data_IF_338481358887
#
_entry.id   IF_338481358887
#
_cell.length_a   1.000
_cell.length_b   1.000
_cell.length_c   1.000
_cell.angle_alpha   90.00
_cell.angle_beta   90.00
_cell.angle_gamma   90.00
#
_symmetry.space_group_name_H-M   'P 1'
#
loop_
_entity.id
_entity.type
_entity.pdbx_description
1 polymer ?
#
# COMPACT_ATOMS: atom_id res chain seq x y z
N UNK A 1 -10.22 -25.57 9.24
CA UNK A 1 -10.67 -24.23 8.53
C UNK A 1 -12.02 -24.27 9.18
N UNK A 2 -12.48 -23.22 9.84
CA UNK A 2 -14.00 -23.18 10.07
C UNK A 2 -14.69 -23.06 8.45
N UNK A 3 -16.21 -24.37 8.73
CA UNK A 3 -16.98 -23.75 7.38
C UNK A 3 -17.79 -22.82 7.10
N UNK A 4 -17.71 -22.15 5.76
CA UNK A 4 -18.40 -20.74 6.17
C UNK A 4 -20.40 -21.16 6.58
N UNK A 5 -20.79 -22.13 6.46
CA UNK A 5 -22.08 -22.68 6.11
C UNK A 5 -22.69 -23.27 7.35
N UNK A 6 -22.09 -24.06 8.03
CA UNK A 6 -22.17 -24.79 9.00
C UNK A 6 -21.30 -24.89 10.54
N UNK A 7 -20.38 -23.89 10.44
CA UNK A 7 -19.77 -23.28 11.20
C UNK A 7 -18.77 -24.40 12.29
N UNK A 8 -18.57 -25.70 11.59
CA UNK A 8 -17.39 -26.92 11.60
C UNK A 8 -16.19 -26.58 11.47
N UNK A 9 -15.29 -27.22 12.46
CA UNK A 9 -13.88 -27.26 11.97
C UNK A 9 -13.84 -28.38 11.26
N UNK A 10 -13.20 -28.04 10.17
CA UNK A 10 -13.23 -29.36 9.12
C UNK A 10 -11.29 -29.54 9.01
N UNK A 11 -10.68 -30.67 8.61
CA UNK A 11 -9.58 -30.62 8.68
C UNK A 11 -9.58 -30.68 6.94
N UNK A 12 -7.89 -30.83 6.43
CA UNK A 12 -8.09 -30.66 4.83
C UNK A 12 -9.10 -31.96 4.01
N UNK A 13 -8.28 -33.39 5.31
CA UNK A 13 -9.32 -34.49 4.24
C UNK A 13 -10.96 -34.36 4.16
N UNK A 14 -10.93 -33.31 4.80
CA UNK A 14 -12.41 -33.08 5.17
C UNK A 14 -13.37 -32.45 4.36
N UNK A 15 -12.87 -31.70 3.01
CA UNK A 15 -12.89 -30.84 2.55
C UNK A 15 -13.10 -31.35 0.50
N UNK A 16 -12.93 -32.29 0.23
CA UNK A 16 -12.53 -32.60 -1.15
C UNK A 16 -13.15 -31.92 -1.83
N UNK A 17 -12.58 -31.47 -3.12
CA UNK A 17 -13.34 -30.38 -4.03
C UNK A 17 -13.51 -29.44 -3.33
N UNK A 18 -13.08 -28.83 -2.44
CA UNK A 18 -13.72 -27.03 -1.53
C UNK A 18 -15.24 -27.82 -0.98
N UNK A 19 -15.63 -28.85 -0.89
CA UNK A 19 -16.89 -29.06 -0.60
C UNK A 19 -17.08 -29.68 1.13
N UNK A 20 -17.99 -29.04 1.97
CA UNK A 20 -17.86 -29.66 3.68
C UNK A 20 -18.22 -30.92 3.26
N UNK A 21 -17.83 -32.01 4.02
CA UNK A 21 -18.06 -33.15 4.23
C UNK A 21 -19.26 -33.29 5.77
N UNK A 22 -19.11 -32.36 5.93
CA UNK A 22 -20.54 -32.43 7.52
C UNK A 22 -21.86 -31.68 6.50
N UNK A 23 -21.84 -30.61 5.76
CA UNK A 23 -23.14 -30.26 5.40
C UNK A 23 -23.06 -30.27 4.07
N UNK A 24 -22.06 -30.73 3.52
CA UNK A 24 -22.24 -31.35 1.36
C UNK A 24 -21.97 -29.72 0.79
N UNK A 25 -21.97 -28.57 1.77
CA UNK A 25 -22.16 -27.39 0.61
C UNK A 25 -20.42 -27.14 0.12
N UNK A 26 -20.58 -26.55 -0.70
CA UNK A 26 -19.24 -25.79 -1.61
C UNK A 26 -18.72 -24.26 -1.36
N UNK A 27 -18.04 -24.58 -0.60
CA UNK A 27 -17.43 -22.89 -0.41
C UNK A 27 -15.87 -22.55 -1.48
N UNK A 28 -15.66 -20.96 -1.58
CA UNK A 28 -15.47 -20.75 -2.95
C UNK A 28 -13.96 -20.37 -2.80
N UNK A 29 -13.31 -20.17 -1.16
CA UNK A 29 -11.74 -20.46 -1.18
C UNK A 29 -10.86 -21.45 0.01
N UNK A 30 -9.56 -21.94 -0.59
CA UNK A 30 -9.23 -22.96 -0.01
C UNK A 30 -7.77 -22.69 0.41
N UNK A 31 -7.94 -22.35 1.88
CA UNK A 31 -6.39 -21.61 2.49
C UNK A 31 -5.02 -22.31 1.65
N UNK A 32 -5.11 -23.63 1.28
CA UNK A 32 -3.65 -23.96 0.63
C UNK A 32 -3.76 -23.75 -0.62
N UNK A 33 -4.71 -23.58 -1.36
CA UNK A 33 -5.09 -23.16 -2.65
C UNK A 33 -4.06 -21.87 -3.47
N UNK A 34 -4.04 -21.02 -2.28
CA UNK A 34 -3.47 -19.23 -2.64
C UNK A 34 -2.43 -18.95 -1.93
N UNK A 35 -1.87 -18.46 -2.80
CA UNK A 35 -0.56 -17.44 -2.01
C UNK A 35 -1.19 -16.81 -0.75
N UNK A 36 -2.17 -16.33 -0.51
CA UNK A 36 -2.77 -15.42 0.82
C UNK A 36 -3.23 -16.14 1.82
N UNK A 37 -3.19 -17.33 1.56
CA UNK A 37 -4.24 -18.06 2.73
C UNK A 37 -5.16 -18.02 2.70
N UNK A 38 -6.03 -17.27 2.08
CA UNK A 38 -7.44 -16.74 2.18
C UNK A 38 -8.71 -18.27 1.96
N UNK A 39 -9.76 -18.03 3.24
CA UNK A 39 -10.68 -18.46 3.36
C UNK A 39 -11.67 -17.91 3.60
N UNK A 40 -12.88 -18.51 3.10
CA UNK A 40 -13.99 -17.80 3.35
C UNK A 40 -14.65 -17.12 4.68
N UNK A 41 -13.86 -17.37 5.65
CA UNK A 41 -14.52 -16.63 6.68
C UNK A 41 -13.81 -15.35 6.70
N UNK A 42 -12.38 -15.74 6.73
CA UNK A 42 -11.15 -14.66 7.05
C UNK A 42 -11.75 -13.14 5.39
N UNK A 43 -12.38 -13.79 4.51
CA UNK A 43 -12.58 -12.78 3.05
C UNK A 43 -13.47 -11.98 3.90
N UNK A 44 -14.79 -12.95 4.43
CA UNK A 44 -16.11 -12.14 5.08
C UNK A 44 -15.44 -11.00 5.99
N UNK A 45 -14.57 -11.48 7.06
CA UNK A 45 -13.85 -10.53 7.93
C UNK A 45 -13.07 -9.13 7.44
N UNK A 46 -12.86 -9.64 6.51
CA UNK A 46 -11.85 -8.60 5.65
C UNK A 46 -12.77 -7.36 4.68
N UNK A 47 -14.12 -7.98 4.42
CA UNK A 47 -15.19 -7.42 3.69
C UNK A 47 -15.78 -6.49 4.82
N UNK A 48 -16.18 -7.02 5.76
CA UNK A 48 -16.55 -6.34 6.66
C UNK A 48 -15.66 -5.35 8.04
N UNK A 49 -14.86 -5.58 7.58
CA UNK A 49 -13.72 -4.35 8.65
C UNK A 49 -13.45 -3.57 7.20
N UNK A 50 -13.60 -3.82 6.50
CA UNK A 50 -13.38 -2.64 5.37
C UNK A 50 -14.36 -1.71 5.19
N UNK A 51 -15.88 -2.14 5.30
CA UNK A 51 -17.22 -1.89 5.65
C UNK A 51 -17.49 -0.69 6.99
N UNK A 52 -16.47 -0.78 8.24
CA UNK A 52 -16.05 -0.38 9.44
C UNK A 52 -17.55 -0.22 9.95
N UNK A 53 -18.03 -1.41 9.82
CA UNK A 53 -19.89 -1.80 10.30
C UNK A 53 -20.87 -0.55 9.86
N UNK A 54 -20.04 0.33 9.21
CA UNK A 54 -21.71 1.42 8.62
C UNK A 54 -21.83 0.98 6.90
N UNK A 55 -21.25 -0.26 6.57
CA UNK A 55 -21.67 -0.61 5.09
C UNK A 55 -20.99 0.02 4.07
N UNK A 56 -19.47 0.75 4.45
CA UNK A 56 -18.85 1.55 3.33
C UNK A 56 -18.61 0.16 2.49
N UNK A 57 -18.03 0.82 1.01
CA UNK A 57 -18.01 0.64 -0.01
C UNK A 57 -16.65 0.35 -0.44
N UNK A 58 -15.76 -0.83 -0.89
CA UNK A 58 -14.67 -0.43 -0.80
C UNK A 58 -14.24 -1.29 -2.57
N UNK A 59 -12.73 -0.97 -3.05
CA UNK A 59 -12.76 -1.49 -4.58
C UNK A 59 -11.40 -2.71 -4.59
N UNK A 60 -11.66 -3.04 -5.34
CA UNK A 60 -11.15 -4.69 -5.54
C UNK A 60 -9.51 -4.35 -5.02
N UNK A 61 -8.59 -3.40 -5.54
CA UNK A 61 -7.66 -2.79 -5.10
C UNK A 61 -7.38 -2.95 -3.57
N UNK A 62 -8.50 -2.07 -2.55
CA UNK A 62 -8.59 -2.21 -1.64
C UNK A 62 -8.60 -3.40 -0.23
N UNK A 63 -9.39 -4.52 -1.17
CA UNK A 63 -9.71 -5.52 -0.42
C UNK A 63 -8.10 -6.29 -0.83
N UNK A 64 -7.66 -6.27 -2.08
CA UNK A 64 -6.68 -7.22 -2.66
C UNK A 64 -5.26 -6.69 -1.20
N UNK A 65 -4.98 -5.52 -1.20
CA UNK A 65 -4.02 -5.10 -0.14
C UNK A 65 -4.59 -5.60 1.23
N UNK A 66 -5.66 -5.11 1.45
CA UNK A 66 -6.10 -5.64 2.77
C UNK A 66 -6.07 -7.01 3.22
N UNK A 67 -5.98 -7.94 1.85
CA UNK A 67 -5.70 -9.72 1.99
C UNK A 67 -4.54 -10.08 2.21
N UNK A 68 -3.78 -8.68 1.71
CA UNK A 68 -2.38 -9.33 0.99
C UNK A 68 -1.15 -8.87 2.54
N UNK A 69 -1.66 -7.59 3.43
CA UNK A 69 -0.77 -6.97 4.03
C UNK A 69 0.13 -7.70 4.91
N UNK A 70 -0.50 -9.11 5.50
CA UNK A 70 0.31 -9.76 6.27
C UNK A 70 0.70 -10.96 6.05
N UNK A 71 1.34 -10.91 4.51
CA UNK A 71 1.94 -12.06 3.99
C UNK A 71 2.73 -11.70 2.91
N UNK A 72 2.93 -10.24 2.79
CA UNK A 72 4.51 -9.13 2.38
C UNK A 72 5.50 -10.09 2.74
N UNK A 73 6.26 -10.64 1.63
CA UNK A 73 7.61 -11.38 2.53
C UNK A 73 8.37 -9.95 2.93
N UNK A 74 9.21 -10.01 4.05
CA UNK A 74 9.88 -9.35 4.29
C UNK A 74 11.65 -9.11 3.09
N UNK A 75 11.22 -8.20 3.48
CA UNK A 75 12.99 -7.65 2.28
C UNK A 75 13.94 -8.67 2.70
N UNK A 76 14.67 -9.06 1.49
CA UNK A 76 15.48 -10.25 1.42
C UNK A 76 14.94 -11.98 2.05
N UNK A 77 14.03 -12.04 2.08
CA UNK A 77 13.95 -13.21 2.32
C UNK A 77 14.09 -14.87 1.50
N UNK A 78 14.12 -14.11 0.19
CA UNK A 78 14.45 -15.43 -0.55
C UNK A 78 16.07 -15.50 -0.30
N UNK A 79 17.10 -14.65 0.13
CA UNK A 79 18.29 -14.95 0.64
C UNK A 79 18.90 -15.46 1.50
N UNK A 80 18.05 -15.37 2.29
CA UNK A 80 18.44 -16.15 3.43
C UNK A 80 18.59 -17.41 3.54
N UNK A 81 18.04 -18.53 3.07
CA UNK A 81 17.88 -19.43 2.77
C UNK A 81 19.15 -20.30 2.31
N UNK A 82 19.82 -19.57 1.00
CA UNK A 82 20.61 -20.00 -0.28
C UNK A 82 21.74 -19.74 0.77
N UNK A 83 22.07 -18.87 1.35
CA UNK A 83 23.31 -18.22 1.99
C UNK A 83 23.70 -19.39 3.21
N UNK A 84 22.38 -19.20 4.12
CA UNK A 84 23.12 -20.10 5.09
C UNK A 84 23.37 -21.56 4.54
N UNK A 85 22.47 -22.32 4.05
CA UNK A 85 23.37 -23.29 2.85
C UNK A 85 24.69 -23.28 3.08
N UNK A 86 24.72 -22.22 2.20
CA UNK A 86 26.41 -21.83 1.77
C UNK A 86 27.42 -21.67 2.48
N UNK A 87 26.87 -20.90 3.37
CA UNK A 87 27.94 -20.64 4.51
C UNK A 87 28.18 -22.20 5.00
N UNK A 88 26.90 -22.88 5.71
CA UNK A 88 27.33 -24.25 6.32
C UNK A 88 28.10 -25.21 5.61
N UNK A 89 28.04 -25.42 3.95
CA UNK A 89 28.76 -25.90 3.42
C UNK A 89 30.25 -25.73 3.42
N UNK A 90 30.49 -24.12 2.77
CA UNK A 90 31.70 -24.11 2.78
C UNK A 90 32.17 -24.16 4.78
N UNK A 91 31.51 -24.10 5.49
CA UNK A 91 32.20 -24.42 6.68
C UNK A 91 32.82 -25.75 7.19
N UNK A 92 31.71 -26.59 6.47
CA UNK A 92 31.99 -28.16 6.66
C UNK A 92 33.20 -28.46 5.75
N UNK A 93 33.19 -27.87 4.55
CA UNK A 93 34.30 -28.13 3.70
C UNK A 93 35.51 -27.67 4.19
N UNK A 94 35.73 -25.95 4.89
CA UNK A 94 37.24 -26.07 5.42
C UNK A 94 37.46 -26.96 6.53
N UNK A 95 36.23 -27.74 7.48
CA UNK A 95 36.74 -28.39 8.47
C UNK A 95 37.00 -29.36 7.83
N UNK A 96 36.44 -30.38 7.00
CA UNK A 96 37.02 -31.30 6.62
C UNK A 96 37.95 -31.20 5.92
N UNK A 97 38.80 -30.38 5.19
CA UNK A 97 39.94 -30.10 4.51
C UNK A 97 41.06 -30.08 6.04
N UNK A 98 40.91 -29.47 6.90
CA UNK A 98 41.83 -29.34 8.12
C UNK A 98 42.23 -30.62 8.65
N UNK A 99 40.45 -31.59 8.81
CA UNK A 99 40.87 -32.63 9.48
C UNK A 99 41.97 -34.13 8.87
N UNK A 100 41.93 -33.77 7.48
CA UNK A 100 42.35 -34.62 7.08
C UNK A 100 44.13 -34.76 6.24
N UNK A 101 44.58 -33.16 6.65
CA UNK A 101 45.66 -32.91 6.26
C UNK A 101 46.51 -33.02 7.26
N UNK A 102 47.77 -33.42 7.38
CA UNK A 102 48.65 -33.75 8.07
C UNK A 102 49.47 -32.51 8.32
N UNK A 103 49.50 -31.66 7.48
CA UNK A 103 50.14 -29.89 7.63
C UNK A 103 49.09 -29.20 8.28
N UNK A 104 48.90 -29.54 8.89
CA UNK A 104 47.72 -28.38 9.73
C UNK A 104 47.71 -26.87 9.86
N UNK A 105 49.16 -26.46 10.09
CA UNK A 105 49.64 -25.04 10.41
C UNK A 105 49.64 -24.26 8.94
N UNK A 106 50.37 -24.73 7.96
CA UNK A 106 50.22 -23.80 6.98
C UNK A 106 48.76 -23.50 6.71
N UNK A 107 47.86 -24.29 6.36
CA UNK A 107 46.45 -24.82 6.07
C UNK A 107 45.58 -23.44 6.76
N UNK A 108 45.58 -23.82 8.14
CA UNK A 108 45.05 -22.39 9.55
C UNK A 108 45.55 -21.09 8.91
N UNK A 109 47.61 -20.80 8.72
CA UNK A 109 47.41 -19.91 8.20
C UNK A 109 46.92 -18.54 7.36
N UNK A 110 46.85 -19.67 6.08
CA UNK A 110 45.85 -19.19 4.53
C UNK A 110 44.52 -19.70 4.07
N UNK A 111 44.36 -20.29 4.98
CA UNK A 111 43.18 -21.19 4.78
C UNK A 111 41.96 -20.00 5.89
N UNK A 112 42.41 -19.73 7.12
CA UNK A 112 41.05 -19.21 7.84
C UNK A 112 41.30 -17.73 7.32
N UNK A 113 42.01 -17.00 6.89
CA UNK A 113 41.62 -14.77 6.18
C UNK A 113 40.71 -15.39 4.69
N UNK A 114 41.02 -16.35 3.91
CA UNK A 114 40.73 -16.42 2.53
C UNK A 114 39.39 -16.94 3.09
N UNK A 115 38.11 -17.91 3.99
CA UNK A 115 37.98 -18.31 4.81
C UNK A 115 37.02 -16.91 5.20
N UNK A 116 37.59 -16.08 5.95
CA UNK A 116 37.09 -14.92 6.80
C UNK A 116 36.85 -13.57 5.70
N UNK A 117 37.58 -13.90 4.26
CA UNK A 117 37.46 -12.58 3.00
C UNK A 117 36.32 -13.25 2.46
N UNK A 118 35.91 -14.39 2.05
CA UNK A 118 35.00 -14.91 2.04
C UNK A 118 33.67 -14.82 2.52
N UNK A 119 33.49 -14.85 3.65
CA UNK A 119 32.60 -14.86 4.48
C UNK A 119 32.04 -13.51 4.71
N UNK A 120 33.09 -11.93 4.61
CA UNK A 120 32.76 -10.58 4.71
C UNK A 120 31.99 -10.55 3.46
N UNK A 121 32.67 -11.06 2.26
CA UNK A 121 32.11 -10.90 1.07
C UNK A 121 31.03 -11.39 0.82
N UNK A 122 30.13 -12.10 1.18
CA UNK A 122 29.00 -12.68 1.25
C UNK A 122 28.35 -12.29 1.93
N UNK A 123 28.91 -11.59 3.15
CA UNK A 123 28.44 -10.85 4.26
C UNK A 123 27.44 -9.45 3.47
N UNK A 124 28.66 -8.71 3.05
CA UNK A 124 28.77 -7.55 2.09
C UNK A 124 27.86 -7.86 0.97
N UNK A 125 27.37 -8.30 0.03
CA UNK A 125 26.78 -8.79 -0.85
C UNK A 125 25.42 -9.26 -0.43
N UNK A 126 25.16 -9.98 0.43
CA UNK A 126 23.50 -10.01 1.29
C UNK A 126 23.26 -8.67 1.69
N UNK A 127 24.21 -7.91 1.97
CA UNK A 127 23.66 -6.89 3.22
C UNK A 127 23.34 -5.94 1.58
N UNK A 128 23.93 -5.89 0.37
CA UNK A 128 23.67 -5.24 -0.67
C UNK A 128 22.17 -5.84 -1.07
N UNK A 129 22.24 -7.11 -1.36
CA UNK A 129 20.89 -7.89 -1.98
C UNK A 129 19.69 -7.49 -1.26
N UNK A 130 19.92 -7.57 0.17
CA UNK A 130 18.67 -7.00 1.32
C UNK A 130 18.55 -5.28 1.09
N UNK A 131 19.22 -4.35 0.41
CA UNK A 131 18.73 -3.28 0.31
C UNK A 131 18.49 -3.14 -1.38
N UNK A 132 18.17 -4.42 -1.98
CA UNK A 132 17.88 -3.87 -3.49
C UNK A 132 16.85 -4.49 -3.81
N UNK A 133 16.22 -5.92 -3.10
CA UNK A 133 15.34 -6.93 -3.13
C UNK A 133 14.39 -6.46 -3.23
N UNK A 134 13.60 -6.30 -4.51
CA UNK A 134 12.02 -5.64 -4.86
C UNK A 134 11.25 -6.22 -3.79
N UNK A 135 10.36 -5.60 -3.02
CA UNK A 135 9.31 -6.18 -2.08
C UNK A 135 8.02 -6.06 -2.73
N UNK A 136 7.99 -7.14 -3.48
CA UNK A 136 6.09 -7.14 -4.15
C UNK A 136 4.99 -7.57 -3.43
N UNK A 137 3.88 -7.82 -3.93
CA UNK A 137 2.65 -8.00 -3.34
C UNK A 137 2.59 -9.92 -3.50
N UNK A 138 2.51 -10.18 -2.78
CA UNK A 138 2.61 -12.50 -2.91
C UNK A 138 1.89 -12.38 -4.18
N UNK A 139 0.91 -11.98 -4.48
CA UNK A 139 -0.09 -12.32 -5.49
C UNK A 139 -0.51 -10.90 -6.25
N UNK A 140 -0.73 -11.08 -7.91
CA UNK A 140 -0.56 -10.00 -8.43
C UNK A 140 -2.34 -9.74 -8.15
N UNK A 141 -2.65 -8.03 -9.08
CA UNK A 141 -3.98 -7.97 -8.40
C UNK A 141 -5.19 -9.08 -9.76
N UNK A 142 -4.63 -8.97 -11.07
CA UNK A 142 -5.51 -9.29 -12.18
C UNK A 142 -5.59 -11.36 -11.49
N UNK A 143 -4.43 -11.65 -10.79
CA UNK A 143 -4.81 -13.37 -10.52
C UNK A 143 -5.96 -13.32 -9.16
N UNK A 144 -5.71 -12.13 -8.38
CA UNK A 144 -6.70 -11.74 -7.46
C UNK A 144 -8.02 -11.82 -7.48
N UNK A 145 -7.87 -10.76 -8.63
CA UNK A 145 -9.42 -10.74 -9.33
C UNK A 145 -10.38 -12.09 -9.45
N UNK A 146 -9.68 -13.13 -10.26
CA UNK A 146 -9.63 -14.60 -11.19
C UNK A 146 -9.48 -14.89 -10.40
N UNK A 147 -8.63 -15.44 -9.56
CA UNK A 147 -8.78 -16.87 -8.48
C UNK A 147 -9.54 -16.63 -7.58
N UNK A 148 -9.92 -15.30 -6.88
CA UNK A 148 -10.45 -14.60 -5.59
C UNK A 148 -11.85 -14.50 -5.91
N UNK A 149 -11.80 -13.36 -6.48
CA UNK A 149 -13.17 -12.50 -6.74
C UNK A 149 -13.96 -13.37 -7.50
N UNK A 150 -13.76 -13.88 -8.59
CA UNK A 150 -14.60 -14.53 -10.04
C UNK A 150 -15.07 -15.69 -9.14
N UNK A 151 -13.90 -16.66 -8.58
CA UNK A 151 -14.72 -17.95 -8.01
C UNK A 151 -15.65 -17.31 -6.78
N UNK A 152 -15.47 -16.35 -6.03
CA UNK A 152 -16.33 -16.41 -4.84
C UNK A 152 -17.60 -16.01 -5.29
N UNK A 153 -18.11 -15.17 -6.68
CA UNK A 153 -18.90 -14.58 -7.38
C UNK A 153 -19.56 -16.38 -7.82
N UNK A 154 -19.22 -17.04 -8.77
CA UNK A 154 -18.94 -18.59 -8.89
C UNK A 154 -19.81 -18.70 -8.23
N UNK A 155 -19.47 -19.33 -6.56
CA UNK A 155 -20.13 -20.18 -5.67
C UNK A 155 -21.08 -19.71 -5.08
N UNK A 156 -20.83 -18.09 -4.78
CA UNK A 156 -22.11 -17.36 -4.02
C UNK A 156 -23.17 -17.00 -4.72
N UNK A 157 -23.26 -16.82 -6.10
CA UNK A 157 -24.11 -15.94 -6.62
C UNK A 157 -23.76 -14.35 -6.87
N UNK A 158 -22.44 -14.12 -6.20
CA UNK A 158 -23.12 -12.70 -5.89
C UNK A 158 -21.19 -11.82 -5.46
N UNK A 159 -20.75 -10.67 -5.77
CA UNK A 159 -19.30 -10.69 -5.00
C UNK A 159 -19.62 -10.26 -3.67
N UNK A 160 -18.28 -10.15 -2.65
CA UNK A 160 -17.93 -9.71 -1.54
C UNK A 160 -18.73 -8.65 -1.39
N UNK A 161 -19.31 -8.03 -0.07
CA UNK A 161 -20.61 -7.18 0.27
C UNK A 161 -19.53 -5.87 0.46
N UNK A 162 -20.17 -4.99 -0.17
CA UNK A 162 -19.48 -3.83 -0.39
C UNK A 162 -18.55 -3.48 -1.27
N UNK A 163 -18.24 -4.85 -1.94
CA UNK A 163 -16.89 -4.40 -3.08
C UNK A 163 -17.50 -3.74 -4.30
N UNK A 164 -16.85 -2.48 -4.90
CA UNK A 164 -17.95 -1.95 -5.82
C UNK A 164 -17.24 -2.71 -7.18
N UNK A 165 -17.68 -2.62 -8.35
CA UNK A 165 -17.77 -3.00 -9.72
C UNK A 165 -16.34 -1.91 -10.26
N UNK A 166 -15.49 -3.02 -11.02
CA UNK A 166 -14.78 -1.93 -11.93
C UNK A 166 -15.58 -0.82 -12.61
N UNK A 167 -15.63 0.09 -12.72
CA UNK A 167 -16.46 1.41 -13.37
C UNK A 167 -16.12 1.84 -14.16
N UNK A 168 -16.52 1.64 -15.70
CA UNK A 168 -16.09 2.55 -16.96
C UNK A 168 -16.73 3.30 -17.01
N UNK A 169 -17.92 4.05 -16.03
CA UNK A 169 -18.76 5.12 -16.09
C UNK A 169 -17.59 6.22 -15.38
N UNK A 170 -17.83 7.71 -16.13
CA UNK A 170 -17.18 8.99 -16.45
C UNK A 170 -17.21 8.94 -14.10
N UNK A 171 -15.98 9.92 -13.79
CA UNK A 171 -15.88 9.97 -12.84
C UNK A 171 -17.31 11.43 -12.41
N UNK A 172 -17.61 11.44 -11.49
CA UNK A 172 -18.77 12.71 -11.19
C UNK A 172 -18.00 14.04 -11.31
N UNK A 173 -19.01 14.63 -12.32
CA UNK A 173 -18.42 16.29 -12.22
C UNK A 173 -19.61 16.78 -12.02
N UNK A 174 -19.56 17.61 -10.56
CA UNK A 174 -20.82 18.36 -10.46
C UNK A 174 -21.31 19.26 -11.43
N UNK A 175 -22.42 19.96 -11.94
CA UNK A 175 -21.66 21.17 -12.38
C UNK A 175 -21.47 22.72 -11.69
N UNK A 176 -21.41 22.84 -10.71
CA UNK A 176 -20.98 23.14 -9.84
C UNK A 176 -20.31 22.69 -8.71
N UNK A 177 -19.50 22.47 -9.00
CA UNK A 177 -18.01 22.18 -7.77
C UNK A 177 -17.84 23.06 -6.63
N UNK A 178 -17.94 22.59 -5.31
CA UNK A 178 -17.26 23.63 -4.26
C UNK A 178 -15.65 23.42 -3.99
N UNK A 179 -15.30 21.96 -4.22
CA UNK A 179 -13.82 21.43 -4.38
C UNK A 179 -13.51 20.58 -5.16
N UNK A 180 -13.00 20.66 -5.57
CA UNK A 180 -12.21 19.34 -6.82
C UNK A 180 -11.20 18.29 -5.94
N UNK A 181 -11.43 16.89 -6.44
CA UNK A 181 -10.23 15.89 -5.51
C UNK A 181 -9.59 15.42 -6.54
N UNK A 182 -8.18 15.43 -6.68
CA UNK A 182 -7.45 15.31 -7.46
C UNK A 182 -6.82 13.84 -7.24
N UNK A 183 -6.89 12.88 -7.72
CA UNK A 183 -5.91 11.51 -7.44
C UNK A 183 -5.74 10.95 -8.51
N UNK A 184 -4.46 10.55 -9.25
CA UNK A 184 -3.98 9.59 -10.29
C UNK A 184 -5.06 8.27 -10.37
N UNK A 185 -4.99 7.20 -9.07
CA UNK A 185 -5.17 5.96 -8.86
C UNK A 185 -6.98 6.26 -9.02
N UNK A 186 -7.22 5.61 -10.04
CA UNK A 186 -8.96 5.74 -10.22
C UNK A 186 -9.94 4.59 -9.40
N UNK A 187 -8.98 3.63 -8.56
CA UNK A 187 -10.15 3.00 -7.71
C UNK A 187 -10.21 3.52 -6.67
N UNK A 188 -9.07 4.53 -6.07
CA UNK A 188 -9.09 5.23 -5.25
C UNK A 188 -10.18 6.33 -5.32
N UNK A 189 -10.56 7.34 -6.66
CA UNK A 189 -11.63 7.79 -7.05
C UNK A 189 -13.04 7.20 -7.23
N UNK A 190 -13.53 5.99 -7.57
CA UNK A 190 -14.09 5.27 -7.46
C UNK A 190 -14.52 4.42 -6.02
N UNK A 191 -13.99 4.37 -5.08
CA UNK A 191 -13.99 4.43 -4.25
C UNK A 191 -14.75 5.23 -3.39
N UNK A 192 -14.42 6.50 -3.68
CA UNK A 192 -14.83 8.00 -2.77
C UNK A 192 -16.47 8.40 -2.94
N UNK A 193 -16.53 7.95 -4.90
CA UNK A 193 -17.58 8.11 -5.28
C UNK A 193 -18.42 7.09 -5.02
N UNK A 194 -18.45 6.28 -4.29
CA UNK A 194 -19.16 5.06 -4.09
C UNK A 194 -19.52 5.20 -2.80
N UNK A 195 -19.16 6.06 -2.07
CA UNK A 195 -19.61 6.48 -0.74
C UNK A 195 -19.92 7.31 -0.56
N UNK A 196 -20.54 8.24 -1.54
CA UNK A 196 -21.02 9.57 -1.29
C UNK A 196 -20.11 10.71 -0.75
N UNK A 197 -18.61 10.64 -1.09
CA UNK A 197 -18.14 11.98 -0.90
C UNK A 197 -18.25 12.95 -1.54
N UNK A 198 -18.49 12.76 -3.20
CA UNK A 198 -19.32 13.69 -4.14
C UNK A 198 -20.36 14.61 -3.33
N UNK A 199 -21.21 14.26 -2.51
CA UNK A 199 -22.42 14.82 -1.64
C UNK A 199 -22.31 16.21 -0.94
N UNK A 200 -20.98 16.22 -0.28
CA UNK A 200 -21.30 17.05 0.69
C UNK A 200 -19.36 17.40 1.36
N UNK A 201 -18.84 18.42 1.27
CA UNK A 201 -18.86 19.34 0.39
C UNK A 201 -19.45 18.77 -1.23
N UNK A 202 -19.90 19.66 -2.23
CA UNK A 202 -19.88 19.01 -3.67
C UNK A 202 -18.81 18.85 -3.72
N UNK A 203 -18.27 17.58 -4.78
CA UNK A 203 -17.29 17.62 -4.92
C UNK A 203 -16.71 16.96 -6.39
N UNK A 204 -15.88 17.38 -7.52
CA UNK A 204 -15.37 17.33 -8.71
C UNK A 204 -14.43 16.19 -8.13
N UNK A 205 -14.37 14.73 -9.17
CA UNK A 205 -13.61 13.90 -9.07
C UNK A 205 -12.79 14.25 -10.42
N UNK A 206 -11.24 14.15 -9.95
CA UNK A 206 -10.55 14.24 -11.60
C UNK A 206 -8.97 13.23 -11.26
N UNK A 207 -8.42 13.40 -12.39
CA UNK A 207 -7.42 12.59 -11.94
C UNK A 207 -6.19 13.13 -12.59
N UNK A 208 -6.18 14.34 -13.55
CA UNK A 208 -5.49 15.51 -13.73
C UNK A 208 -5.40 17.01 -13.32
N UNK A 209 -4.49 17.57 -12.88
CA UNK A 209 -4.63 19.00 -13.07
C UNK A 209 -5.12 19.53 -14.10
N UNK A 210 -5.49 19.57 -15.12
CA UNK A 210 -6.20 20.45 -16.43
C UNK A 210 -7.28 19.97 -16.19
N UNK A 211 -7.84 18.93 -15.88
CA UNK A 211 -9.45 18.69 -15.30
C UNK A 211 -10.03 19.57 -14.19
N UNK A 212 -9.47 20.18 -13.43
CA UNK A 212 -9.47 20.71 -12.01
C UNK A 212 -10.33 21.74 -12.73
N UNK A 213 -11.78 22.50 -12.39
CA UNK A 213 -12.36 23.40 -13.32
C UNK A 213 -11.87 24.64 -12.34
N UNK A 214 -11.85 25.87 -13.07
CA UNK A 214 -10.85 26.92 -12.94
C UNK A 214 -11.86 27.59 -11.54
N UNK A 215 -10.89 28.21 -10.67
CA UNK A 215 -11.63 29.01 -9.54
C UNK A 215 -11.64 27.84 -8.51
N UNK A 216 -11.96 26.11 -8.69
CA UNK A 216 -12.08 25.99 -7.66
C UNK A 216 -10.62 25.49 -7.30
N UNK A 217 -10.88 25.02 -5.80
CA UNK A 217 -9.59 24.86 -4.90
C UNK A 217 -9.85 23.22 -5.06
N UNK A 218 -8.64 22.67 -5.02
CA UNK A 218 -8.29 21.00 -5.10
C UNK A 218 -7.95 20.50 -4.17
N UNK A 219 -8.32 19.28 -3.70
CA UNK A 219 -7.46 18.74 -2.39
C UNK A 219 -6.56 17.18 -3.10
N UNK A 220 -5.58 17.58 -3.18
CA UNK A 220 -4.25 16.55 -4.32
C UNK A 220 -4.43 15.73 -3.51
N UNK A 221 -4.28 14.54 -3.99
CA UNK A 221 -4.17 12.90 -3.06
C UNK A 221 -3.38 12.23 -3.79
N UNK A 222 -2.32 11.45 -2.99
CA UNK A 222 -1.08 11.04 -4.06
C UNK A 222 -0.86 9.85 -2.77
N UNK A 223 -0.10 9.07 -3.80
CA UNK A 223 0.84 8.02 -2.93
C UNK A 223 1.84 7.87 -2.01
N UNK A 224 2.69 7.44 -1.20
CA UNK A 224 3.74 7.62 -0.55
C UNK A 224 4.65 6.77 -1.19
N UNK A 225 4.85 7.83 -2.10
CA UNK A 225 5.81 6.93 -3.75
C UNK A 225 6.94 8.75 -4.24
N UNK A 226 7.85 7.91 -4.52
CA UNK A 226 8.51 9.24 -5.96
C UNK A 226 7.50 9.50 -6.57
N UNK A 227 6.24 8.98 -7.50
CA UNK A 227 5.60 9.83 -8.69
C UNK A 227 4.44 9.90 -8.37
N UNK A 228 4.38 9.52 -6.80
CA UNK A 228 3.03 10.30 -5.69
C UNK A 228 3.45 11.48 -5.66
N UNK A 229 4.49 12.21 -5.00
CA UNK A 229 5.09 13.01 -4.59
C UNK A 229 5.45 13.74 -6.09
N UNK A 230 5.91 13.62 -6.83
CA UNK A 230 6.31 14.44 -8.22
C UNK A 230 4.88 14.98 -8.40
N UNK A 231 3.65 14.41 -8.38
CA UNK A 231 2.49 14.15 -9.06
C UNK A 231 1.92 15.28 -8.17
N UNK A 232 2.16 15.39 -6.70
CA UNK A 232 1.80 16.63 -6.26
C UNK A 232 2.13 17.57 -6.08
N UNK A 233 3.67 17.99 -6.78
CA UNK A 233 4.42 19.09 -6.92
C UNK A 233 4.08 19.88 -8.44
N UNK A 234 3.87 18.35 -9.14
CA UNK A 234 3.52 19.37 -10.59
C UNK A 234 1.48 19.86 -10.41
N UNK A 235 0.93 19.14 -9.58
CA UNK A 235 -0.29 19.29 -9.33
C UNK A 235 -0.46 21.18 -8.42
N UNK A 236 0.46 21.42 -7.59
CA UNK A 236 1.13 22.54 -6.89
C UNK A 236 1.74 23.28 -7.89
N UNK A 237 2.47 23.09 -8.70
CA UNK A 237 2.62 24.18 -10.00
C UNK A 237 1.26 24.77 -11.02
N UNK A 238 0.72 23.74 -11.09
CA UNK A 238 -0.15 23.86 -12.07
C UNK A 238 -1.63 25.16 -11.66
N UNK A 239 -1.76 24.43 -10.06
CA UNK A 239 -3.05 25.48 -9.33
C UNK A 239 -2.63 26.23 -8.34
N UNK A 240 -1.45 26.57 -7.98
CA UNK A 240 -0.62 26.88 -7.25
C UNK A 240 -1.54 27.49 -5.67
N UNK A 241 -1.76 28.16 -5.50
CA UNK A 241 -2.48 28.01 -3.50
C UNK A 241 -3.77 27.19 -3.80
N UNK A 242 -4.70 27.39 -4.62
CA UNK A 242 -5.29 26.41 -4.60
C UNK A 242 -5.36 24.80 -4.96
N UNK A 243 -4.14 24.20 -5.04
CA UNK A 243 -4.06 23.10 -4.23
C UNK A 243 -3.68 22.71 -3.15
N UNK A 244 -4.24 21.95 -2.39
CA UNK A 244 -3.94 21.54 -1.01
C UNK A 244 -4.08 20.24 -0.77
N UNK A 245 -2.36 19.72 -0.82
CA UNK A 245 -2.30 18.50 -0.53
C UNK A 245 -1.69 18.01 0.06
N UNK A 246 -2.79 16.41 0.31
CA UNK A 246 -3.48 15.65 0.95
C UNK A 246 -3.04 13.85 0.72
N UNK A 247 -1.95 14.03 0.27
CA UNK A 247 -1.78 12.36 0.07
C UNK A 247 -1.06 11.58 1.29
N UNK A 248 -0.53 10.40 0.60
CA UNK A 248 0.06 9.53 1.55
C UNK A 248 0.93 9.94 1.84
N UNK A 249 1.45 10.62 3.18
CA UNK A 249 3.25 10.90 3.38
C UNK A 249 4.05 9.75 4.01
N UNK A 250 5.24 9.91 3.26
CA UNK A 250 6.41 8.44 4.07
C UNK A 250 6.76 7.94 5.57
N UNK A 251 6.46 9.14 6.57
CA UNK A 251 6.36 9.16 7.67
C UNK A 251 4.93 8.69 8.67
N UNK A 252 3.86 8.98 7.90
CA UNK A 252 2.97 8.29 8.42
C UNK A 252 3.05 6.70 7.43
N UNK A 253 3.42 5.99 6.66
CA UNK A 253 3.59 4.62 6.86
C UNK A 253 4.76 4.20 7.73
N UNK A 254 6.38 5.11 7.72
CA UNK A 254 6.99 4.62 8.31
C UNK A 254 6.64 4.35 9.76
N UNK A 255 5.80 5.05 10.79
CA UNK A 255 4.69 5.16 12.14
C UNK A 255 3.73 3.95 12.06
N UNK A 256 3.45 3.44 11.17
CA UNK A 256 2.59 2.58 11.36
C UNK A 256 3.05 1.43 11.12
N UNK A 257 2.85 0.23 11.43
CA UNK A 257 3.51 -1.64 11.33
C UNK A 257 3.11 -1.88 10.49
N UNK A 258 1.68 -1.93 10.07
CA UNK A 258 0.63 -2.81 9.50
C UNK A 258 0.18 -1.98 8.11
N UNK A 259 1.37 -0.94 7.85
CA UNK A 259 1.17 -0.17 6.56
C UNK A 259 1.40 -1.27 5.98
N UNK A 260 1.22 -1.39 4.44
CA UNK A 260 1.80 -2.11 2.99
C UNK A 260 3.04 -1.28 2.60
N UNK A 261 3.89 -1.96 2.88
CA UNK A 261 5.38 -1.10 2.16
C UNK A 261 5.73 -1.84 1.14
N UNK A 262 6.02 -1.71 0.29
CA UNK A 262 6.23 -2.10 -1.09
C UNK A 262 7.68 -1.77 -1.42
N UNK A 263 8.45 -2.72 -2.22
CA UNK A 263 9.93 -1.89 -3.14
C UNK A 263 9.72 -1.96 -4.12
N UNK A 264 10.34 -1.29 -4.81
CA UNK A 264 10.97 -1.11 -6.20
C UNK A 264 12.69 -1.35 -6.67
N UNK A 265 13.09 -1.03 -7.44
CA UNK A 265 14.46 -0.95 -7.56
C UNK A 265 15.01 0.80 -6.75
N UNK A 266 15.83 0.65 -6.30
CA UNK A 266 16.61 2.29 -5.43
C UNK A 266 16.57 3.08 -6.60
N UNK A 267 16.01 4.41 -6.20
CA UNK A 267 15.89 6.00 -6.86
C UNK A 267 17.59 6.00 -7.61
N UNK A 268 17.79 6.31 -8.66
CA UNK A 268 19.05 6.87 -8.89
C UNK A 268 19.63 8.45 -8.28
N UNK A 269 20.77 8.36 -7.99
CA UNK A 269 21.16 9.62 -7.39
C UNK A 269 20.65 11.04 -8.26
N UNK A 270 20.36 11.16 -9.07
CA UNK A 270 19.89 12.63 -9.31
C UNK A 270 18.23 12.55 -9.34
N UNK A 271 17.23 11.59 -9.37
CA UNK A 271 15.96 11.20 -8.79
C UNK A 271 15.90 11.57 -7.04
N UNK A 272 16.64 11.71 -6.34
CA UNK A 272 17.09 11.69 -4.93
C UNK A 272 16.63 13.46 -5.18
N UNK A 273 18.06 14.14 -6.21
CA UNK A 273 18.34 15.38 -5.99
C UNK A 273 16.75 16.11 -6.28
N UNK A 274 16.23 15.64 -7.24
CA UNK A 274 14.88 16.20 -7.45
C UNK A 274 13.99 16.35 -6.75
N UNK A 275 13.60 14.95 -5.88
CA UNK A 275 12.55 14.86 -5.07
C UNK A 275 12.50 15.48 -3.46
N UNK A 276 14.36 16.07 -3.22
CA UNK A 276 14.48 17.14 -2.06
C UNK A 276 13.87 18.39 -2.54
N UNK A 277 14.56 18.78 -4.11
CA UNK A 277 13.74 20.28 -4.81
C UNK A 277 12.53 20.31 -4.81
N UNK A 278 11.98 19.15 -4.97
CA UNK A 278 10.48 19.30 -5.42
C UNK A 278 9.53 19.44 -4.22
N UNK A 279 10.17 18.91 -2.95
CA UNK A 279 9.87 18.30 -2.14
C UNK A 279 10.31 18.61 -0.85
N UNK A 280 10.56 19.88 -0.44
CA UNK A 280 11.44 20.25 0.51
C UNK A 280 11.19 20.18 1.88
N UNK A 281 9.90 19.76 2.61
CA UNK A 281 9.50 19.37 4.04
C UNK A 281 9.55 17.79 3.87
N UNK A 282 10.25 17.38 2.95
CA UNK A 282 10.28 16.10 3.39
C UNK A 282 11.98 16.29 4.29
N UNK A 283 11.49 14.73 5.64
CA UNK A 283 13.26 14.41 6.30
C UNK A 283 14.09 13.99 5.37
N UNK A 284 14.81 13.91 5.70
CA UNK A 284 16.29 13.15 5.06
C UNK A 284 15.60 11.56 5.65
N UNK A 285 15.11 11.28 6.77
CA UNK A 285 14.49 9.95 7.09
C UNK A 285 13.48 9.19 5.69
N UNK A 286 12.63 9.97 5.19
CA UNK A 286 11.63 10.03 4.03
C UNK A 286 12.47 9.61 2.96
N UNK A 287 13.31 10.78 2.61
CA UNK A 287 14.15 10.77 1.32
C UNK A 287 15.16 9.63 1.53
N UNK A 288 15.60 8.83 2.49
CA UNK A 288 16.47 7.93 2.60
C UNK A 288 15.64 6.22 2.06
N UNK A 289 14.17 6.59 3.01
CA UNK A 289 13.32 5.37 2.30
C UNK A 289 13.18 5.40 1.49
N UNK A 290 12.43 6.69 0.50
CA UNK A 290 11.49 6.85 -0.61
C UNK A 290 13.20 6.48 -2.01
N UNK A 291 13.95 6.77 -1.47
CA UNK A 291 15.79 6.41 -2.20
C UNK A 291 16.08 5.17 -2.28
N UNK A 292 15.37 4.14 -1.62
CA UNK A 292 15.90 2.63 -1.45
C UNK A 292 14.68 1.88 -2.27
N UNK A 293 13.94 2.66 -2.64
CA UNK A 293 12.80 2.18 -3.62
C UNK A 293 11.28 1.82 -2.82
N UNK A 294 11.46 2.67 -1.55
CA UNK A 294 10.37 1.87 -0.77
C UNK A 294 8.87 2.79 -0.92
N UNK A 295 8.10 2.21 -1.20
CA UNK A 295 6.97 3.20 -1.75
C UNK A 295 5.59 2.04 -0.85
N UNK A 296 4.31 3.81 -0.59
CA UNK A 296 3.07 3.00 -0.29
C UNK A 296 2.02 3.28 -1.09
N UNK A 297 0.79 2.66 -1.58
CA UNK A 297 -0.08 2.96 -2.29
C UNK A 297 -1.43 3.58 -1.37
N UNK A 298 -1.88 4.65 -2.27
CA UNK A 298 -2.81 5.08 -1.43
C UNK A 298 -4.25 4.20 -1.23
N UNK A 299 -4.61 3.62 -2.03
CA UNK A 299 -5.64 2.54 -2.19
C UNK A 299 -5.31 1.54 -1.02
N UNK A 300 -4.72 1.23 -0.30
CA UNK A 300 -4.06 0.38 0.78
C UNK A 300 -4.88 1.32 1.74
N UNK A 301 -4.53 2.71 1.85
CA UNK A 301 -5.83 2.87 3.19
C UNK A 301 -6.98 2.33 2.89
N UNK A 302 -7.71 2.19 4.37
CA UNK A 302 -8.92 1.89 4.09
C UNK A 302 -9.98 2.61 3.74
N UNK A 303 -11.16 2.74 3.77
CA UNK A 303 -12.30 3.66 3.13
C UNK A 303 -12.68 4.60 4.44
N UNK A 304 -12.52 4.10 5.57
CA UNK A 304 -13.28 5.30 6.54
C UNK A 304 -11.93 6.16 6.51
N UNK A 305 -10.45 5.71 6.37
CA UNK A 305 -9.35 6.33 6.72
C UNK A 305 -9.43 7.35 5.87
N UNK A 306 -9.76 7.29 4.56
CA UNK A 306 -9.97 8.03 3.52
C UNK A 306 -10.80 9.24 3.00
N UNK A 307 -12.06 8.68 3.49
CA UNK A 307 -12.85 9.30 3.52
C UNK A 307 -12.86 10.55 4.40
N UNK A 308 -12.31 10.12 5.71
CA UNK A 308 -12.82 11.14 6.79
C UNK A 308 -11.16 11.93 6.76
N UNK A 309 -10.00 11.84 5.83
CA UNK A 309 -8.90 12.27 5.34
C UNK A 309 -9.66 13.76 4.54
N UNK A 310 -9.92 13.17 3.17
CA UNK A 310 -10.57 13.68 2.33
C UNK A 310 -11.96 14.74 2.49
N UNK A 311 -12.75 14.36 3.39
CA UNK A 311 -13.78 15.22 4.05
C UNK A 311 -13.06 16.67 4.56
N UNK A 312 -12.11 16.21 5.89
CA UNK A 312 -11.80 17.06 6.59
C UNK A 312 -11.28 18.25 5.71
N UNK A 313 -10.12 17.52 4.40
CA UNK A 313 -9.54 18.47 3.66
C UNK A 313 -10.34 19.25 2.70
N UNK A 314 -11.67 18.57 2.13
CA UNK A 314 -12.17 19.15 1.82
C UNK A 314 -12.92 20.53 2.18
N UNK A 315 -13.31 20.91 3.38
CA UNK A 315 -14.02 21.37 4.44
C UNK A 315 -13.40 22.67 4.78
N UNK A 316 -11.48 22.31 4.83
CA UNK A 316 -10.31 22.86 4.71
C UNK A 316 -10.27 23.65 3.44
N UNK A 317 -10.13 23.54 2.68
CA UNK A 317 -10.34 24.02 1.19
C UNK A 317 -11.50 25.04 0.87
N UNK A 318 -12.55 24.31 0.83
CA UNK A 318 -13.97 24.92 1.27
C UNK A 318 -13.83 26.31 1.82
N UNK A 319 -13.52 26.60 3.23
CA UNK A 319 -13.12 27.33 4.05
C UNK A 319 -12.05 28.47 3.64
N UNK A 320 -10.70 27.98 3.12
CA UNK A 320 -10.00 29.02 3.12
C UNK A 320 -10.35 29.90 1.66
N UNK A 321 -11.31 29.64 0.48
CA UNK A 321 -11.97 30.10 -0.54
C UNK A 321 -12.46 31.15 -0.06
N UNK A 322 -13.59 31.02 1.21
CA UNK A 322 -14.65 31.53 1.29
C UNK A 322 -14.42 33.46 1.35
N UNK A 323 -14.98 34.20 0.37
CA UNK A 323 -14.56 35.48 0.56
C UNK A 323 -14.98 36.21 1.60
N UNK A 324 -15.65 35.82 2.60
CA UNK A 324 -16.29 36.42 3.85
C UNK A 324 -15.67 36.41 4.78
N UNK A 325 -15.04 34.77 5.10
CA UNK A 325 -14.07 34.65 5.78
C UNK A 325 -12.37 35.35 5.41
N UNK A 326 -12.14 35.33 4.32
CA UNK A 326 -10.99 36.57 4.07
C UNK A 326 -11.17 37.25 4.05
N UNK A 327 -12.37 37.86 4.19
CA UNK A 327 -13.13 39.33 4.54
C UNK A 327 -13.01 39.82 6.49
N UNK A 328 -13.05 39.16 6.67
CA UNK A 328 -13.37 38.49 8.32
C UNK A 328 -11.93 38.58 9.01
N UNK A 329 -10.79 37.78 8.36
CA UNK A 329 -9.78 37.85 8.83
C UNK A 329 -8.31 39.08 8.22
N UNK A 330 -8.79 39.84 6.83
CA UNK A 330 -8.72 40.78 6.65
C UNK A 330 -8.88 42.19 7.22
N UNK A 331 -10.16 42.12 7.74
CA UNK A 331 -10.76 42.90 8.85
C UNK A 331 -9.99 43.10 9.99
N UNK A 332 -9.02 42.13 10.59
CA UNK A 332 -8.63 41.94 11.82
C UNK A 332 -9.57 41.30 13.15
N UNK A 333 -9.85 40.73 13.60
CA UNK A 333 -10.36 40.71 14.80
C UNK A 333 -10.31 41.72 15.56
N UNK A 334 -10.96 42.90 16.14
CA UNK A 334 -11.41 44.61 16.43
C UNK A 334 -10.66 43.90 17.97
N UNK A 335 -9.50 44.70 18.54
CA UNK A 335 -8.78 44.74 19.80
C UNK A 335 -9.94 45.07 20.68
N UNK A 336 -10.06 44.22 21.70
CA UNK A 336 -10.86 44.12 23.28
C UNK A 336 -10.74 45.51 23.71
N UNK A 337 -11.94 46.38 24.17
CA UNK A 337 -11.24 47.92 24.49
C UNK A 337 -10.90 47.71 26.16
N UNK A 338 -9.93 47.67 26.45
CA UNK A 338 -9.03 48.00 28.15
C UNK A 338 -10.24 48.88 28.63
N UNK A 339 -10.63 48.73 29.76
CA UNK A 339 -11.25 49.61 30.87
C UNK A 339 -10.25 50.25 31.52
#
# INVERSE_FOLDING_TARGET
MICPHCSVNLLHKERTGRTCLACKRTFALEPKDNELRLHDVRMRTLAEKLGDGRGLRYTAPQLWYAASRNRIPPAGQASRGCFVTLVVITLVAAVSIVSANPFRKPVLLVGGPVLAVLVLCLFLARRRARRVDPVRMPMSLERFESAVLQRWAEVYGRRPRGLVPPTAAPLPAPPRPGVAVLCPDRAVLDCLAANDAPAAPTMAMVQSPDQVPPGVPAVVLHDASPSGLAFAAAARTALGERALVVGLLPRSVMAHENAVRLRESPLPQYGVAELRASCPTLTDEELDWLAQGWWSPLAAVPPAALLTAVHQAARRAAEATDPDHRGARGVGFLTWPER
#
